data_IF_602177916744
#
_entry.id   IF_602177916744
#
_cell.length_a   1.000
_cell.length_b   1.000
_cell.length_c   1.000
_cell.angle_alpha   90.00
_cell.angle_beta   90.00
_cell.angle_gamma   90.00
#
_symmetry.space_group_name_H-M   'P 1'
#
loop_
_entity.id
_entity.type
_entity.pdbx_description
1 polymer ?
#
# COMPACT_ATOMS: atom_id res chain seq x y z
N UNK A 1 11.21 -5.68 -16.91
CA UNK A 1 10.43 -7.21 -16.54
C UNK A 1 11.34 -6.97 -15.14
N UNK A 2 10.60 -7.53 -13.71
CA UNK A 2 10.97 -7.51 -12.31
C UNK A 2 11.15 -8.96 -11.97
N UNK A 3 11.97 -9.24 -11.27
CA UNK A 3 12.58 -10.80 -11.00
C UNK A 3 12.77 -11.49 -12.17
N UNK A 4 13.64 -11.17 -12.65
CA UNK A 4 14.49 -12.18 -14.77
C UNK A 4 14.74 -13.25 -13.83
N UNK A 5 15.63 -12.95 -12.42
CA UNK A 5 16.66 -14.11 -11.83
C UNK A 5 15.66 -15.55 -11.71
N UNK A 6 14.51 -15.48 -11.41
CA UNK A 6 13.82 -16.26 -10.75
C UNK A 6 13.19 -17.22 -12.45
N UNK A 7 13.42 -16.69 -13.33
CA UNK A 7 13.15 -17.31 -14.56
C UNK A 7 14.86 -18.13 -15.38
N UNK A 8 15.98 -17.53 -14.43
CA UNK A 8 16.84 -18.93 -14.72
C UNK A 8 17.10 -19.74 -13.71
N UNK A 9 16.32 -19.50 -12.49
CA UNK A 9 16.27 -20.72 -11.29
C UNK A 9 15.47 -21.51 -11.39
N UNK A 10 14.50 -21.32 -11.86
CA UNK A 10 12.59 -21.92 -11.85
C UNK A 10 12.21 -22.42 -13.34
N UNK A 11 11.66 -23.29 -13.41
CA UNK A 11 11.06 -23.69 -14.63
C UNK A 11 9.56 -23.60 -14.29
N UNK A 12 8.69 -23.54 -13.52
CA UNK A 12 7.58 -23.13 -12.94
C UNK A 12 7.55 -21.79 -12.69
N UNK A 13 6.93 -21.08 -13.06
CA UNK A 13 7.32 -19.54 -12.87
C UNK A 13 5.29 -19.13 -12.23
N UNK A 14 5.42 -17.96 -11.44
CA UNK A 14 3.68 -17.27 -11.00
C UNK A 14 3.95 -16.09 -11.73
N UNK A 15 3.15 -15.99 -12.48
CA UNK A 15 3.12 -14.55 -12.77
C UNK A 15 1.71 -14.06 -12.78
N UNK A 16 1.94 -12.41 -12.02
CA UNK A 16 1.13 -11.81 -11.32
C UNK A 16 0.69 -10.57 -12.39
N UNK A 17 -0.51 -9.83 -12.52
CA UNK A 17 -0.78 -8.69 -13.33
C UNK A 17 0.00 -6.79 -12.95
N UNK A 18 0.09 -7.54 -11.06
CA UNK A 18 0.45 -6.43 -10.70
C UNK A 18 2.02 -6.41 -9.96
N UNK A 19 2.60 -5.49 -10.03
CA UNK A 19 4.12 -5.56 -8.92
C UNK A 19 4.09 -6.25 -7.42
N UNK A 20 2.43 -5.44 -6.66
CA UNK A 20 2.28 -5.79 -5.49
C UNK A 20 2.05 -7.21 -5.33
N UNK A 21 1.29 -7.85 -6.05
CA UNK A 21 0.35 -9.03 -6.17
C UNK A 21 2.03 -9.95 -5.62
N UNK A 22 2.84 -10.10 -7.25
CA UNK A 22 4.23 -10.45 -7.00
C UNK A 22 5.30 -10.58 -6.08
N UNK A 23 4.72 -9.24 -5.27
CA UNK A 23 5.57 -9.00 -3.94
C UNK A 23 4.98 -9.81 -2.91
N UNK A 24 3.92 -9.65 -3.07
CA UNK A 24 3.13 -10.48 -1.71
C UNK A 24 3.07 -12.17 -2.23
N UNK A 25 3.71 -12.99 -3.49
CA UNK A 25 3.77 -14.12 -2.76
C UNK A 25 5.36 -14.13 -2.07
N UNK A 26 6.53 -13.40 -3.29
CA UNK A 26 7.87 -13.08 -2.32
C UNK A 26 7.97 -13.34 -1.18
N UNK A 27 7.07 -11.80 -0.74
CA UNK A 27 7.37 -11.73 0.61
C UNK A 27 6.80 -13.00 1.78
N UNK A 28 5.89 -13.74 1.41
CA UNK A 28 5.56 -14.75 1.34
C UNK A 28 6.43 -16.28 1.24
N UNK A 29 7.70 -16.04 1.02
CA UNK A 29 8.66 -17.01 0.27
C UNK A 29 8.11 -17.46 -1.39
N UNK A 30 7.41 -17.15 -1.85
CA UNK A 30 6.98 -17.85 -3.06
C UNK A 30 8.20 -16.61 -3.80
N UNK A 31 9.63 -17.43 -4.66
CA UNK A 31 10.32 -16.06 -4.87
C UNK A 31 10.20 -16.69 -6.59
N UNK A 32 9.99 -18.02 -7.16
CA UNK A 32 9.74 -17.82 -8.59
C UNK A 32 8.00 -17.62 -9.17
N UNK A 33 8.43 -16.42 -8.79
CA UNK A 33 7.29 -15.31 -9.32
C UNK A 33 7.88 -14.02 -10.04
N UNK A 34 7.05 -13.77 -11.25
CA UNK A 34 7.50 -12.28 -11.71
C UNK A 34 6.25 -11.79 -12.03
N UNK A 35 6.33 -10.15 -12.29
CA UNK A 35 4.86 -9.72 -12.83
C UNK A 35 5.18 -9.12 -14.17
N UNK A 36 4.05 -8.86 -15.10
CA UNK A 36 3.80 -8.06 -16.23
C UNK A 36 2.68 -6.94 -15.84
N UNK A 37 3.19 -6.24 -15.29
CA UNK A 37 3.23 -4.78 -14.69
C UNK A 37 2.84 -3.43 -16.04
N UNK A 38 2.30 -3.26 -16.28
CA UNK A 38 2.02 -1.62 -17.14
C UNK A 38 0.80 -1.67 -18.09
N UNK A 39 1.22 -0.47 -18.87
CA UNK A 39 0.11 -0.54 -19.87
C UNK A 39 -0.47 -1.05 -21.02
N UNK A 40 1.18 -1.74 -21.27
CA UNK A 40 0.91 -3.06 -22.45
C UNK A 40 0.56 -4.35 -21.82
N UNK A 41 1.24 -4.55 -20.74
CA UNK A 41 0.83 -6.27 -19.72
C UNK A 41 2.15 -6.66 -20.10
N UNK A 42 1.96 -7.94 -20.77
CA UNK A 42 2.88 -9.03 -20.65
C UNK A 42 3.33 -8.64 -22.75
N UNK A 43 4.51 -8.44 -22.65
CA UNK A 43 5.28 -8.13 -23.62
C UNK A 43 5.73 -9.10 -24.55
N UNK A 44 6.63 -8.79 -25.55
CA UNK A 44 7.65 -9.48 -26.34
C UNK A 44 8.99 -10.08 -25.41
N UNK A 45 8.99 -8.85 -24.48
CA UNK A 45 10.42 -9.09 -23.64
C UNK A 45 10.05 -10.05 -23.44
N UNK A 46 8.97 -10.34 -21.93
CA UNK A 46 8.73 -11.12 -21.24
C UNK A 46 8.77 -12.70 -22.07
N UNK A 47 8.19 -13.02 -23.11
CA UNK A 47 8.25 -14.09 -24.11
C UNK A 47 9.35 -14.58 -24.43
N UNK A 48 10.51 -13.40 -24.99
CA UNK A 48 11.64 -13.52 -24.96
C UNK A 48 12.47 -13.78 -23.98
N UNK A 49 12.43 -13.80 -22.72
CA UNK A 49 13.16 -14.20 -21.72
C UNK A 49 12.60 -15.68 -21.11
N UNK A 50 10.84 -15.82 -21.21
CA UNK A 50 10.44 -17.09 -20.68
C UNK A 50 11.31 -18.45 -21.88
N UNK A 51 10.89 -18.08 -22.93
CA UNK A 51 11.95 -19.21 -23.84
C UNK A 51 13.49 -19.02 -24.11
N UNK A 52 14.56 -17.95 -23.12
CA UNK A 52 15.58 -17.92 -22.84
C UNK A 52 16.13 -18.94 -21.81
N UNK A 53 15.48 -18.50 -20.84
CA UNK A 53 15.50 -19.34 -19.67
C UNK A 53 14.83 -20.58 -19.81
N UNK A 54 14.20 -20.67 -20.33
CA UNK A 54 13.29 -22.11 -21.03
C UNK A 54 12.51 -22.46 -19.72
N UNK A 55 11.28 -21.52 -19.95
CA UNK A 55 10.01 -21.81 -18.07
C UNK A 55 9.48 -22.64 -19.34
N UNK A 56 8.85 -23.88 -18.26
CA UNK A 56 8.00 -25.23 -18.83
C UNK A 56 6.88 -24.55 -18.37
N UNK A 57 6.47 -23.96 -17.48
CA UNK A 57 5.38 -24.07 -16.98
C UNK A 57 4.86 -22.55 -16.33
N UNK A 58 3.72 -22.09 -16.41
CA UNK A 58 3.49 -20.68 -16.11
C UNK A 58 2.12 -21.07 -15.21
N UNK A 59 1.92 -20.27 -13.75
CA UNK A 59 0.69 -20.71 -12.68
C UNK A 59 0.11 -18.87 -12.94
N UNK A 60 -0.88 -18.65 -13.74
CA UNK A 60 -1.27 -17.27 -14.52
C UNK A 60 -2.26 -17.30 -12.73
N UNK A 61 -1.90 -15.65 -11.75
CA UNK A 61 -1.99 -15.35 -10.65
C UNK A 61 -2.62 -13.65 -11.09
N UNK A 62 -3.34 -13.62 -11.94
CA UNK A 62 -4.30 -12.59 -12.12
C UNK A 62 -5.28 -12.34 -11.19
N UNK A 63 -6.02 -11.18 -11.14
CA UNK A 63 -7.56 -11.12 -10.68
C UNK A 63 -8.17 -11.56 -10.91
N UNK A 64 -9.06 -12.15 -9.89
CA UNK A 64 -9.82 -12.88 -10.56
C UNK A 64 -11.77 -12.04 -10.74
N UNK A 65 -11.54 -11.18 -11.51
CA UNK A 65 -12.45 -10.11 -12.08
C UNK A 65 -12.84 -10.34 -13.41
N UNK A 66 -13.48 -9.34 -13.92
CA UNK A 66 -14.07 -9.46 -15.31
C UNK A 66 -13.17 -8.46 -16.63
N UNK A 67 -11.87 -8.40 -15.98
CA UNK A 67 -10.92 -7.97 -16.50
C UNK A 67 -9.91 -8.92 -16.31
N UNK A 68 -9.52 -9.45 -15.47
CA UNK A 68 -8.31 -10.41 -15.23
C UNK A 68 -8.66 -11.84 -16.19
N UNK A 69 -9.84 -12.46 -15.86
CA UNK A 69 -10.12 -13.55 -16.34
C UNK A 69 -10.00 -13.92 -17.66
N UNK A 70 -10.27 -12.84 -18.67
CA UNK A 70 -10.33 -12.92 -20.35
C UNK A 70 -8.95 -12.46 -20.32
N UNK A 71 -8.12 -11.66 -19.72
CA UNK A 71 -6.52 -11.32 -19.91
C UNK A 71 -5.88 -12.80 -19.60
N UNK A 72 -6.28 -13.73 -18.58
CA UNK A 72 -5.33 -14.96 -18.41
C UNK A 72 -5.42 -15.90 -19.23
N UNK A 73 -7.00 -16.38 -19.71
CA UNK A 73 -7.46 -16.69 -20.77
C UNK A 73 -6.28 -16.38 -22.27
N UNK A 74 -6.36 -15.29 -22.98
CA UNK A 74 -5.40 -14.61 -23.53
C UNK A 74 -3.94 -14.93 -23.20
N UNK A 75 -3.43 -14.51 -22.73
CA UNK A 75 -2.48 -14.86 -22.10
C UNK A 75 -2.00 -16.28 -22.20
N UNK A 76 -2.50 -17.48 -21.72
CA UNK A 76 -2.73 -19.02 -21.60
C UNK A 76 -2.52 -19.39 -23.09
N UNK A 77 -3.25 -18.90 -24.07
CA UNK A 77 -2.98 -19.31 -25.30
C UNK A 77 -2.54 -18.89 -25.96
N UNK A 78 -1.31 -17.97 -25.40
CA UNK A 78 -0.48 -17.10 -26.72
C UNK A 78 0.98 -18.31 -25.53
N UNK A 79 1.13 -18.11 -24.76
CA UNK A 79 2.41 -18.94 -24.23
C UNK A 79 1.94 -20.92 -24.19
N UNK A 80 0.81 -21.19 -24.72
CA UNK A 80 0.73 -22.29 -25.14
C UNK A 80 0.87 -22.55 -26.29
N UNK A 81 0.81 -21.88 -26.89
CA UNK A 81 1.21 -21.82 -28.68
C UNK A 81 2.83 -22.09 -28.70
N UNK A 82 3.59 -21.67 -27.86
CA UNK A 82 5.02 -21.58 -27.88
C UNK A 82 5.07 -23.05 -26.44
N UNK A 83 4.40 -23.75 -26.42
CA UNK A 83 4.31 -24.92 -25.55
C UNK A 83 4.68 -24.79 -24.07
N UNK A 84 4.46 -23.88 -23.56
CA UNK A 84 4.51 -24.06 -21.92
C UNK A 84 3.07 -23.91 -21.65
N UNK A 85 3.27 -24.72 -20.45
CA UNK A 85 2.33 -25.02 -19.81
C UNK A 85 1.90 -24.00 -19.05
N UNK A 86 0.42 -23.47 -18.89
CA UNK A 86 -0.07 -22.40 -17.86
C UNK A 86 -1.53 -23.18 -17.38
N UNK A 87 -1.48 -23.09 -16.15
CA UNK A 87 -2.64 -22.95 -15.04
C UNK A 87 -2.71 -21.60 -14.14
N UNK A 88 -4.15 -21.49 -13.93
CA UNK A 88 -4.75 -20.35 -13.48
C UNK A 88 -4.76 -20.56 -11.99
N UNK A 89 -4.32 -19.82 -11.55
CA UNK A 89 -4.76 -19.33 -9.87
C UNK A 89 -5.91 -18.88 -9.81
N UNK A 90 -7.18 -19.79 -8.94
CA UNK A 90 -8.21 -19.02 -8.32
C UNK A 90 -8.40 -18.60 -7.19
N UNK A 91 -7.91 -17.07 -7.04
CA UNK A 91 -8.95 -16.71 -5.69
C UNK A 91 -10.39 -16.76 -5.25
N UNK A 92 -10.32 -16.32 -4.60
CA UNK A 92 -12.07 -15.50 -3.98
C UNK A 92 -12.25 -14.58 -5.48
N UNK A 93 -13.41 -14.52 -5.65
CA UNK A 93 -14.38 -13.04 -6.71
C UNK A 93 -13.96 -11.85 -6.21
N UNK A 94 -13.44 -11.31 -7.06
CA UNK A 94 -13.11 -10.10 -6.17
C UNK A 94 -11.54 -9.60 -5.56
N UNK A 95 -11.12 -10.63 -6.31
CA UNK A 95 -9.77 -10.59 -5.06
C UNK A 95 -8.36 -10.58 -6.04
N UNK A 96 -7.42 -10.32 -5.74
CA UNK A 96 -6.10 -10.23 -5.90
C UNK A 96 -5.28 -11.07 -5.33
N UNK A 97 -3.96 -11.56 -5.54
CA UNK A 97 -3.13 -12.01 -4.20
C UNK A 97 -2.78 -11.17 -2.98
N UNK A 98 -2.75 -9.99 -3.23
CA UNK A 98 -2.63 -9.21 -2.46
C UNK A 98 -3.51 -8.92 -0.88
N UNK A 99 -4.48 -8.82 -1.60
CA UNK A 99 -6.17 -8.68 -1.24
C UNK A 99 -6.45 -10.18 -0.63
N UNK A 100 -5.92 -11.17 -0.89
CA UNK A 100 -6.11 -12.62 -0.42
C UNK A 100 -5.11 -13.03 0.79
N UNK A 101 -3.95 -12.44 0.41
CA UNK A 101 -2.79 -12.89 1.83
C UNK A 101 -3.28 -11.92 2.67
N UNK A 102 -3.68 -10.33 2.74
CA UNK A 102 -4.26 -9.94 3.70
C UNK A 102 -6.07 -10.25 4.67
N UNK A 103 -6.17 -10.94 4.01
CA UNK A 103 -7.77 -11.01 4.71
C UNK A 103 -7.21 -13.05 5.09
N UNK A 104 -6.04 -13.82 4.80
CA UNK A 104 -6.47 -15.19 4.95
C UNK A 104 -4.69 -15.34 5.49
N UNK A 105 -4.52 -15.48 6.78
CA UNK A 105 -3.27 -15.66 7.55
C UNK A 105 -2.79 -16.98 8.02
N UNK A 106 -1.54 -17.93 7.46
CA UNK A 106 -0.90 -17.02 7.41
C UNK A 106 -0.72 -17.14 6.19
N UNK A 107 -0.08 -15.58 5.32
CA UNK A 107 -0.07 -15.61 3.78
C UNK A 107 0.62 -16.65 2.99
N UNK A 108 1.52 -17.02 3.65
CA UNK A 108 2.72 -18.40 3.07
C UNK A 108 1.87 -19.47 3.02
N UNK A 109 0.90 -19.88 3.61
CA UNK A 109 0.05 -20.95 4.21
C UNK A 109 -1.07 -21.04 2.99
N UNK A 110 -1.68 -19.80 2.71
CA UNK A 110 -3.06 -19.51 2.17
C UNK A 110 -2.37 -19.45 0.70
N UNK A 111 -1.68 -18.72 0.02
CA UNK A 111 -0.80 -18.86 -1.05
C UNK A 111 -0.71 -19.80 -1.36
N UNK A 112 -0.16 -20.54 -0.31
CA UNK A 112 0.81 -21.75 -1.24
C UNK A 112 -0.84 -22.86 -1.47
N UNK A 113 -1.71 -22.89 -0.64
CA UNK A 113 -3.02 -23.21 -0.64
C UNK A 113 -4.13 -23.09 -2.45
N UNK A 114 -3.75 -21.65 -3.11
CA UNK A 114 -4.15 -21.73 -4.15
C UNK A 114 -3.23 -21.99 -5.15
N UNK A 115 -1.82 -21.66 -4.63
CA UNK A 115 -1.22 -22.69 -6.28
C UNK A 115 -0.99 -23.78 -6.56
N UNK A 116 -1.17 -25.09 -5.09
CA UNK A 116 -1.30 -26.08 -5.46
C UNK A 116 -2.73 -26.57 -6.18
N UNK A 117 -3.33 -25.72 -5.56
CA UNK A 117 -5.05 -25.62 -6.49
C UNK A 117 -5.04 -25.46 -7.81
N UNK A 118 -3.94 -24.33 -8.33
CA UNK A 118 -4.39 -24.09 -9.79
C UNK A 118 -5.22 -24.89 -11.06
N UNK A 119 -5.63 -24.33 -11.93
CA UNK A 119 -6.77 -24.69 -12.41
C UNK A 119 -5.73 -25.33 -13.95
N UNK A 120 -5.86 -26.23 -14.52
CA UNK A 120 -5.06 -26.16 -15.75
C UNK A 120 -5.99 -25.46 -17.42
N UNK A 121 -5.75 -24.26 -17.82
CA UNK A 121 -6.42 -23.55 -18.47
C UNK A 121 -6.36 -23.58 -20.16
N UNK A 122 -6.04 -24.70 -20.75
CA UNK A 122 -5.80 -25.12 -22.12
C UNK A 122 -7.04 -25.24 -22.98
N UNK A 123 -6.60 -25.57 -23.89
CA UNK A 123 -7.01 -26.69 -25.03
C UNK A 123 -6.59 -27.55 -25.28
N UNK A 124 -7.10 -29.21 -24.86
CA UNK A 124 -5.78 -30.18 -25.27
C UNK A 124 -5.84 -30.93 -24.19
N UNK A 125 -5.13 -32.38 -23.79
CA UNK A 125 -4.81 -33.20 -23.12
C UNK A 125 -3.30 -32.62 -21.59
N UNK A 126 -4.59 -32.45 -20.72
CA UNK A 126 -3.68 -32.34 -19.80
C UNK A 126 -2.07 -33.80 -19.91
N UNK A 127 -0.84 -32.90 -20.40
CA UNK A 127 0.02 -33.63 -20.28
C UNK A 127 0.37 -34.55 -18.61
N UNK A 128 0.29 -35.79 -18.79
CA UNK A 128 0.55 -36.39 -17.79
C UNK A 128 1.80 -35.84 -16.50
N UNK A 129 0.89 -35.87 -15.65
CA UNK A 129 0.84 -35.12 -14.24
C UNK A 129 2.89 -34.98 -14.12
N UNK A 130 3.17 -34.14 -14.54
CA UNK A 130 4.79 -33.36 -14.07
C UNK A 130 4.90 -34.17 -12.71
N UNK A 131 5.01 -34.82 -11.81
CA UNK A 131 4.94 -34.71 -10.19
C UNK A 131 5.44 -32.88 -10.17
N UNK A 132 4.05 -32.51 -9.22
CA UNK A 132 4.49 -31.09 -8.62
C UNK A 132 6.02 -31.05 -7.97
N UNK A 133 6.92 -30.55 -8.53
CA UNK A 133 8.25 -30.26 -8.27
C UNK A 133 7.78 -29.97 -6.72
N UNK A 134 7.87 -30.76 -5.54
CA UNK A 134 7.55 -30.14 -4.29
C UNK A 134 8.33 -28.57 -4.04
N UNK A 135 7.31 -27.84 -4.05
CA UNK A 135 8.04 -26.58 -3.56
C UNK A 135 8.05 -26.72 -2.30
N UNK A 136 9.99 -26.82 -2.16
CA UNK A 136 10.27 -27.58 -1.17
C UNK A 136 9.90 -26.61 0.01
N UNK A 137 8.60 -26.98 0.61
CA UNK A 137 8.38 -27.28 2.39
C UNK A 137 9.91 -27.32 2.76
N UNK A 138 10.98 -26.36 2.41
CA UNK A 138 11.94 -26.36 3.68
C UNK A 138 10.95 -26.14 4.73
N UNK A 139 11.28 -27.00 5.99
CA UNK A 139 10.64 -26.41 7.17
C UNK A 139 11.83 -25.74 7.72
N UNK A 140 11.91 -24.09 7.06
CA UNK A 140 12.50 -23.30 7.47
C UNK A 140 12.44 -23.09 8.40
N UNK A 141 13.30 -23.45 9.99
CA UNK A 141 12.93 -22.71 11.33
C UNK A 141 13.00 -21.57 11.25
N UNK A 142 12.10 -20.88 11.86
CA UNK A 142 11.35 -19.47 12.83
C UNK A 142 13.11 -19.09 12.47
N UNK A 143 13.41 -17.65 12.08
CA UNK A 143 14.32 -17.06 12.92
C UNK A 143 13.67 -16.62 14.97
N UNK A 144 14.43 -16.62 15.51
CA UNK A 144 14.15 -16.56 16.88
C UNK A 144 13.99 -15.18 17.01
N UNK A 145 13.36 -14.46 17.77
CA UNK A 145 13.33 -13.10 18.34
C UNK A 145 14.37 -12.77 18.81
N UNK A 146 15.35 -11.80 17.79
CA UNK A 146 16.60 -11.04 18.87
C UNK A 146 16.19 -10.50 19.73
N UNK A 147 16.37 -10.92 21.02
CA UNK A 147 16.14 -9.89 22.39
C UNK A 147 17.40 -9.16 22.30
N UNK A 148 17.54 -8.17 22.78
CA UNK A 148 17.98 -6.79 22.58
C UNK A 148 19.68 -6.85 23.45
N UNK A 149 20.40 -7.28 22.88
CA UNK A 149 21.76 -7.04 23.65
C UNK A 149 22.40 -5.67 24.00
N UNK A 150 22.05 -5.07 24.74
CA UNK A 150 22.57 -3.82 25.66
C UNK A 150 23.85 -3.76 25.33
N UNK A 151 24.14 -2.51 24.38
CA UNK A 151 25.59 -1.81 24.54
C UNK A 151 25.35 -0.26 25.79
N UNK A 152 26.93 -0.35 26.20
CA UNK A 152 26.50 0.27 27.39
C UNK A 152 27.25 1.76 26.83
N UNK A 153 26.39 2.84 27.71
CA UNK A 153 26.49 4.30 27.67
C UNK A 153 27.97 4.58 27.90
N UNK A 154 28.82 5.54 27.08
CA UNK A 154 29.45 6.44 27.49
C UNK A 154 29.68 7.27 26.09
N UNK A 155 28.89 8.75 26.16
CA UNK A 155 29.98 9.82 26.72
C UNK A 155 30.48 10.68 26.05
N UNK A 156 30.66 11.96 26.32
CA UNK A 156 31.28 13.24 25.76
C UNK A 156 30.50 13.04 24.21
N UNK A 157 29.95 14.75 23.87
CA UNK A 157 30.01 16.09 24.24
C UNK A 157 29.45 16.78 23.86
N UNK A 158 28.71 18.28 24.10
CA UNK A 158 28.38 19.14 23.36
C UNK A 158 29.24 19.82 21.84
N UNK A 159 28.74 20.23 21.23
CA UNK A 159 28.20 21.46 20.97
C UNK A 159 26.65 21.35 20.03
N UNK A 160 26.15 22.40 20.07
CA UNK A 160 25.44 23.49 20.29
C UNK A 160 25.75 24.15 18.64
N UNK A 161 24.54 24.19 18.18
CA UNK A 161 23.50 25.33 17.26
C UNK A 161 22.63 24.71 16.46
N UNK A 162 21.35 25.77 16.84
CA UNK A 162 20.74 26.27 17.09
C UNK A 162 19.14 26.14 17.43
N UNK A 163 18.63 26.52 18.67
CA UNK A 163 17.24 26.74 18.47
C UNK A 163 16.98 28.61 18.19
N UNK A 164 16.18 28.91 17.80
CA UNK A 164 15.17 29.19 18.63
C UNK A 164 13.68 29.63 17.61
N UNK A 165 12.15 29.52 17.85
CA UNK A 165 12.32 29.75 19.34
C UNK A 165 10.95 29.20 19.76
N UNK A 166 10.85 28.97 20.91
CA UNK A 166 9.29 28.85 21.11
C UNK A 166 8.71 30.28 21.74
N UNK A 167 7.63 30.79 21.07
CA UNK A 167 6.68 31.92 20.78
C UNK A 167 5.15 30.82 20.57
N UNK A 168 4.79 30.94 21.52
CA UNK A 168 3.54 30.23 22.06
C UNK A 168 2.38 31.08 20.69
N UNK A 169 1.68 30.37 20.34
CA UNK A 169 0.59 29.99 19.21
C UNK A 169 -0.60 29.27 19.60
N UNK A 170 -1.53 29.00 20.29
CA UNK A 170 -2.53 28.24 20.61
C UNK A 170 -3.87 27.97 19.62
N UNK A 171 -3.08 27.49 18.53
CA UNK A 171 -3.72 26.94 17.62
C UNK A 171 -2.94 25.80 16.62
N UNK A 172 -2.32 25.14 17.55
CA UNK A 172 -1.83 23.75 17.38
C UNK A 172 -2.61 22.34 17.88
N UNK A 173 -3.24 21.77 17.09
CA UNK A 173 -3.70 20.60 17.41
C UNK A 173 -3.13 19.30 17.37
N UNK A 174 -3.21 18.64 18.36
CA UNK A 174 -2.34 17.46 18.50
C UNK A 174 -3.43 16.25 18.77
N UNK A 175 -3.16 15.52 17.57
CA UNK A 175 -3.80 14.08 17.84
C UNK A 175 -3.50 13.00 18.01
N UNK A 176 -3.29 12.36 18.26
CA UNK A 176 -2.69 10.62 19.18
C UNK A 176 -3.69 9.53 18.56
N UNK A 177 -3.09 9.24 17.28
CA UNK A 177 -3.63 7.56 17.01
C UNK A 177 -2.58 6.41 16.69
N UNK A 178 -3.34 5.25 18.07
CA UNK A 178 -1.74 4.86 18.20
C UNK A 178 -0.26 5.18 18.28
N UNK A 179 0.20 5.00 17.68
CA UNK A 179 1.95 5.04 16.91
C UNK A 179 2.40 6.22 16.55
N UNK A 180 1.05 6.70 15.90
CA UNK A 180 0.64 7.78 15.11
C UNK A 180 0.45 9.44 15.74
N UNK A 181 1.75 10.43 15.74
CA UNK A 181 0.98 11.93 15.73
C UNK A 181 0.78 12.55 14.75
N UNK A 182 -0.63 13.11 14.40
CA UNK A 182 -0.64 13.96 13.68
C UNK A 182 -0.77 15.63 14.60
N UNK A 183 -0.33 16.29 13.64
CA UNK A 183 -0.43 17.73 13.82
C UNK A 183 -1.11 18.76 13.18
N UNK A 184 -1.98 19.53 13.59
CA UNK A 184 -2.63 20.09 12.86
C UNK A 184 -2.88 21.70 13.12
N UNK A 185 -2.60 22.40 12.03
CA UNK A 185 -2.45 24.02 12.38
C UNK A 185 -2.94 25.21 11.05
N UNK A 186 -3.00 26.54 11.42
CA UNK A 186 -4.32 27.03 10.48
C UNK A 186 -5.90 26.64 10.41
N UNK A 187 -6.16 25.39 11.63
CA UNK A 187 -7.44 25.45 11.82
C UNK A 187 -9.02 26.51 12.17
N UNK A 188 -7.83 27.51 13.16
CA UNK A 188 -9.41 28.57 13.49
C UNK A 188 -9.32 29.68 12.13
N UNK A 189 -8.25 29.85 11.55
CA UNK A 189 -8.20 30.78 10.60
C UNK A 189 -9.33 30.47 9.55
N UNK A 190 -9.76 29.32 8.98
CA UNK A 190 -10.91 28.69 7.71
C UNK A 190 -12.44 28.57 8.75
N UNK A 191 -12.81 30.29 9.01
CA UNK A 191 -14.37 30.52 9.46
C UNK A 191 -15.35 30.23 7.60
N UNK A 192 -15.16 29.73 6.58
CA UNK A 192 -15.99 29.68 5.56
C UNK A 192 -16.29 27.96 5.52
N UNK A 193 -17.12 27.60 5.43
CA UNK A 193 -17.91 26.26 5.12
C UNK A 193 -17.02 25.36 4.32
N UNK A 194 -17.08 26.19 3.40
CA UNK A 194 -16.98 25.48 2.03
C UNK A 194 -15.60 25.38 2.25
N UNK A 195 -14.38 25.53 2.53
CA UNK A 195 -12.97 25.31 2.83
C UNK A 195 -12.14 24.76 3.89
N UNK A 196 -11.85 23.96 4.30
CA UNK A 196 -10.66 23.59 5.37
C UNK A 196 -9.28 23.58 4.70
N UNK A 197 -8.58 24.53 4.36
CA UNK A 197 -7.09 24.66 4.52
C UNK A 197 -6.11 24.17 5.35
N UNK A 198 -6.12 23.26 5.68
CA UNK A 198 -5.07 23.28 6.96
C UNK A 198 -3.38 22.43 6.86
N UNK A 199 -2.60 23.03 7.37
CA UNK A 199 -1.13 22.12 7.17
C UNK A 199 -1.33 20.67 7.89
N UNK A 200 -1.12 19.98 7.96
CA UNK A 200 -1.27 18.19 8.49
C UNK A 200 -0.54 18.14 8.20
N UNK A 201 0.53 17.79 9.73
CA UNK A 201 1.71 17.02 9.50
C UNK A 201 1.42 15.28 10.27
N UNK A 202 1.96 14.23 9.72
CA UNK A 202 1.71 12.59 10.39
C UNK A 202 3.01 13.08 10.96
N UNK A 203 3.72 12.19 12.34
CA UNK A 203 4.81 11.47 12.08
C UNK A 203 3.77 9.94 13.18
N UNK A 204 5.27 9.37 12.57
CA UNK A 204 5.31 8.11 14.00
C UNK A 204 6.27 7.69 14.89
N UNK A 205 5.73 7.22 16.07
CA UNK A 205 6.39 7.25 16.98
C UNK A 205 6.57 5.73 17.62
N UNK A 206 7.48 5.12 18.07
CA UNK A 206 9.06 5.97 18.35
C UNK A 206 9.85 6.26 17.09
N UNK A 207 11.26 7.18 17.37
CA UNK A 207 11.51 8.10 16.29
C UNK A 207 12.50 6.79 15.44
N UNK A 208 12.90 5.78 16.18
CA UNK A 208 13.26 5.13 14.98
C UNK A 208 12.52 4.68 13.79
N UNK A 209 11.64 4.48 13.83
CA UNK A 209 11.04 4.27 12.43
C UNK A 209 10.88 5.69 11.72
N UNK A 210 11.52 7.05 11.67
CA UNK A 210 11.61 7.65 10.72
C UNK A 210 10.84 8.39 10.06
N UNK A 211 9.50 7.79 9.79
CA UNK A 211 8.32 8.50 8.85
C UNK A 211 7.84 9.17 9.25
N UNK A 212 8.47 10.97 8.83
CA UNK A 212 7.11 12.03 8.98
C UNK A 212 6.69 12.79 7.39
N UNK A 213 5.69 13.14 7.39
CA UNK A 213 5.20 13.74 6.45
C UNK A 213 4.45 15.58 6.41
N UNK A 214 4.66 16.18 6.30
CA UNK A 214 4.20 17.37 6.15
C UNK A 214 3.46 18.11 4.80
N UNK A 215 2.09 18.78 5.24
CA UNK A 215 1.83 19.02 3.48
C UNK A 215 0.68 20.49 4.23
N UNK A 216 0.12 20.91 3.00
CA UNK A 216 -0.48 22.22 3.19
C UNK A 216 -1.85 21.76 1.74
N UNK A 217 -2.98 21.27 2.41
CA UNK A 217 -4.09 20.40 2.24
C UNK A 217 -5.14 21.37 2.55
N UNK A 218 -6.49 21.35 1.18
CA UNK A 218 -7.85 21.01 1.35
C UNK A 218 -8.29 20.10 2.12
N UNK A 219 -9.11 19.67 3.00
CA UNK A 219 -9.50 18.53 3.47
C UNK A 219 -10.98 18.31 2.91
N UNK A 220 -11.70 19.36 2.69
CA UNK A 220 -12.61 19.25 1.74
C UNK A 220 -12.41 18.56 -0.14
N UNK A 221 -11.27 19.37 -0.34
CA UNK A 221 -11.07 18.51 -1.48
C UNK A 221 -10.75 17.22 -1.82
N UNK A 222 -11.22 16.39 -2.31
CA UNK A 222 -10.83 14.75 -2.49
C UNK A 222 -9.84 14.57 -3.47
N UNK A 223 -9.44 15.28 -4.54
CA UNK A 223 -7.86 14.94 -5.16
C UNK A 223 -6.86 15.09 -4.02
N UNK A 224 -6.39 16.90 -3.57
CA UNK A 224 -5.89 16.90 -2.25
C UNK A 224 -5.42 16.07 -0.87
N UNK A 225 -6.82 15.67 -0.83
CA UNK A 225 -6.91 14.16 0.58
C UNK A 225 -6.35 13.00 -0.39
N UNK A 226 -6.73 12.41 -1.75
CA UNK A 226 -5.72 11.42 -1.78
C UNK A 226 -4.33 11.58 -2.74
N UNK A 227 -3.77 12.63 -2.83
CA UNK A 227 -2.13 13.18 -3.26
C UNK A 227 -1.99 13.44 -1.90
N UNK A 228 -2.53 14.07 -0.37
CA UNK A 228 -1.98 13.13 0.89
C UNK A 228 -1.65 12.12 1.53
N UNK A 229 -2.41 11.16 1.55
CA UNK A 229 -2.96 9.89 1.97
C UNK A 229 -1.91 9.24 1.28
N UNK A 230 -1.22 8.93 0.08
CA UNK A 230 -0.45 8.58 -0.89
C UNK A 230 0.82 8.72 -0.59
N UNK A 231 1.09 10.45 0.14
CA UNK A 231 2.74 10.56 0.24
C UNK A 231 3.13 10.13 1.58
N UNK A 232 1.76 10.59 2.55
CA UNK A 232 2.35 9.86 3.70
C UNK A 232 2.51 8.76 4.16
N UNK A 233 1.49 7.89 3.18
CA UNK A 233 2.10 5.88 3.51
C UNK A 233 3.21 5.95 2.94
N UNK A 234 3.30 6.50 1.94
CA UNK A 234 4.94 6.31 1.23
C UNK A 234 6.19 6.47 2.60
N UNK A 235 6.00 7.84 2.88
CA UNK A 235 6.80 8.32 4.26
C UNK A 235 6.46 7.73 5.00
N UNK A 236 5.81 7.25 5.79
CA UNK A 236 5.26 6.32 7.37
C UNK A 236 5.18 5.24 7.16
N UNK A 237 5.26 4.60 5.56
CA UNK A 237 5.72 2.89 5.14
C UNK A 237 4.18 2.26 6.01
N UNK A 238 3.29 2.75 6.09
CA UNK A 238 2.08 2.76 6.30
C UNK A 238 0.95 2.45 4.79
N UNK A 239 0.06 1.44 5.01
CA UNK A 239 -1.17 1.31 4.32
C UNK A 239 -1.92 2.56 4.04
N UNK A 240 -2.25 2.90 2.49
CA UNK A 240 -3.53 4.16 2.62
C UNK A 240 -4.53 4.17 3.39
N UNK A 241 -5.09 2.88 3.76
CA UNK A 241 -6.05 2.76 4.36
C UNK A 241 -6.26 2.93 5.63
N UNK A 242 -4.93 2.93 6.55
CA UNK A 242 -4.83 3.45 7.48
C UNK A 242 -4.74 4.77 8.08
N UNK A 243 -3.82 5.20 7.45
CA UNK A 243 -4.01 6.63 7.02
C UNK A 243 -5.30 7.33 6.42
N UNK A 244 -6.20 6.79 5.75
CA UNK A 244 -7.20 7.35 5.09
C UNK A 244 -8.00 6.89 6.74
N UNK A 245 -8.50 6.05 7.18
CA UNK A 245 -9.08 6.21 8.39
C UNK A 245 -8.40 7.45 9.58
N UNK A 246 -7.49 7.14 9.96
CA UNK A 246 -6.71 8.53 10.55
C UNK A 246 -7.18 9.97 10.02
N UNK A 247 -6.89 10.10 8.94
CA UNK A 247 -7.37 11.13 8.48
C UNK A 247 -8.70 11.53 8.03
N UNK A 248 -9.39 10.60 8.18
CA UNK A 248 -11.20 10.66 8.71
C UNK A 248 -11.80 10.86 9.69
N UNK A 249 -11.24 10.81 10.84
CA UNK A 249 -10.87 10.60 12.69
C UNK A 249 -10.64 12.48 12.86
N UNK A 250 -9.34 13.00 11.62
CA UNK A 250 -8.74 13.98 11.80
C UNK A 250 -9.70 15.37 11.33
N UNK A 251 -10.82 15.00 10.41
CA UNK A 251 -11.12 15.30 9.36
C UNK A 251 -12.96 15.95 10.41
N UNK A 252 -13.47 14.28 11.44
CA UNK A 252 -14.49 14.41 12.16
C UNK A 252 -14.31 15.14 13.30
N UNK A 253 -13.08 15.24 13.70
CA UNK A 253 -12.34 15.56 14.74
C UNK A 253 -12.49 17.94 14.94
N UNK A 254 -11.85 18.34 13.47
CA UNK A 254 -11.54 19.48 13.43
C UNK A 254 -13.17 19.78 12.67
N UNK A 255 -14.19 19.16 12.42
CA UNK A 255 -15.70 19.52 11.86
C UNK A 255 -16.03 19.97 13.57
N UNK A 256 -16.36 19.51 14.56
CA UNK A 256 -16.62 19.56 15.48
C UNK A 256 -15.96 20.86 16.14
N UNK A 257 -14.97 20.87 16.09
CA UNK A 257 -14.05 22.00 16.64
C UNK A 257 -14.42 23.22 16.09
N UNK A 258 -14.70 23.82 14.47
CA UNK A 258 -14.69 24.03 13.53
C UNK A 258 -16.29 24.84 14.12
N UNK A 259 -17.29 23.67 14.67
CA UNK A 259 -18.84 23.91 15.10
C UNK A 259 -18.95 24.98 16.00
N UNK A 260 -17.78 23.88 16.99
CA UNK A 260 -17.60 25.02 18.48
C UNK A 260 -17.16 26.34 18.09
N UNK A 261 -15.86 26.79 17.01
CA UNK A 261 -15.53 27.91 16.86
C UNK A 261 -16.70 28.80 16.17
N UNK A 262 -17.83 28.50 15.46
CA UNK A 262 -18.80 28.83 15.14
C UNK A 262 -19.78 29.65 15.75
N UNK A 263 -20.24 28.52 16.69
CA UNK A 263 -20.71 28.86 17.75
C UNK A 263 -20.46 29.47 19.09
N UNK A 264 -19.30 29.73 18.78
CA UNK A 264 -18.67 30.44 19.79
C UNK A 264 -18.52 32.18 19.25
N UNK A 265 -18.56 32.41 18.21
CA UNK A 265 -18.46 33.51 17.58
C UNK A 265 -20.15 34.06 17.79
N UNK A 266 -20.36 34.83 18.31
CA UNK A 266 -21.85 35.69 18.33
C UNK A 266 -21.90 36.23 17.46
N UNK A 267 -23.13 36.83 16.11
CA UNK A 267 -23.12 38.03 15.03
C UNK A 267 -22.42 38.82 15.76
N UNK A 268 -21.04 39.62 15.37
CA UNK A 268 -20.66 40.52 15.37
C UNK A 268 -21.88 41.68 14.63
N UNK A 269 -23.30 42.02 15.60
CA UNK A 269 -24.14 42.69 14.70
C UNK A 269 -24.03 43.49 13.67
N UNK A 270 -25.62 43.52 13.02
CA UNK A 270 -25.76 44.10 12.05
C UNK A 270 -25.79 45.87 12.05
N UNK A 271 -24.78 46.54 11.12
CA UNK A 271 -24.70 47.83 11.10
C UNK A 271 -26.06 48.26 10.38
N UNK A 272 -27.36 48.73 11.29
CA UNK A 272 -28.06 49.49 10.82
C UNK A 272 -27.18 50.45 10.13
N UNK A 273 -27.20 51.35 8.65
CA UNK A 273 -27.43 52.47 8.61
C UNK A 273 -28.40 53.43 9.09
N UNK A 274 -27.21 54.25 10.19
CA UNK A 274 -28.49 55.31 10.98
C UNK A 274 -28.65 56.70 9.97
N UNK A 275 -30.02 56.29 9.79
CA UNK A 275 -30.26 57.42 8.88
C UNK A 275 -30.34 58.91 9.70
N UNK A 276 -29.34 59.63 9.67
CA UNK A 276 -28.73 60.64 10.16
C UNK A 276 -29.06 62.25 9.20
N UNK A 277 -29.80 62.93 9.50
CA UNK A 277 -30.50 64.27 9.15
C UNK A 277 -29.33 64.97 9.42
N UNK A 278 -28.86 65.75 7.60
CA UNK A 278 -28.36 67.53 8.18
C UNK A 278 -28.71 68.26 6.80
#
# INVERSE_FOLDING_TARGET
MWNEQALAENKEIILCEALIDAMTFWCAGFTNVTAAYGVEGFTDDHLAAFRKYGTERVLIAYDRDDAGNPRAEKLAAQLMEQGIECLRVLFPKGMDANSYALKLTPAAHSLGLVLRQAEWIGRGRQPDAVPAVPAAAQDFPMPPPAAPLAVPLAAMADDADAEPPIESAGDELLIVQGDRQWRVRGWKKNLSPEQMRVNLQVRRTPEEAGGYHVDTLDLYAARARAAYIRQAAIELGLPDDTIKRDMGHVLLKLETLQDEAIRQTPSRKARCPDVGRG
#
